data_IF_971268993031
#
_entry.id   IF_971268993031
#
_cell.length_a   1.000
_cell.length_b   1.000
_cell.length_c   1.000
_cell.angle_alpha   90.00
_cell.angle_beta   90.00
_cell.angle_gamma   90.00
#
_symmetry.space_group_name_H-M   'P 1'
#
loop_
_entity.id
_entity.type
_entity.pdbx_description
1 polymer ?
#
# COMPACT_ATOMS: atom_id res chain seq x y z
N UNK A 1 55.85 26.29 19.59
CA UNK A 1 54.34 25.85 19.57
C UNK A 1 53.88 24.82 18.41
N UNK A 2 53.40 23.69 18.50
CA UNK A 2 52.82 22.71 17.31
C UNK A 2 51.12 23.46 17.25
N UNK A 3 51.22 23.58 15.93
CA UNK A 3 50.03 23.86 15.65
C UNK A 3 49.00 22.76 15.24
N UNK A 4 48.06 22.30 15.98
CA UNK A 4 47.36 20.79 15.96
C UNK A 4 46.36 21.10 14.91
N UNK A 5 46.58 20.85 13.64
CA UNK A 5 45.71 21.07 12.42
C UNK A 5 44.95 19.64 12.21
N UNK A 6 43.60 19.86 12.74
CA UNK A 6 42.15 19.48 12.88
C UNK A 6 41.70 19.24 11.28
N UNK A 7 41.46 17.82 11.41
CA UNK A 7 41.43 17.24 9.83
C UNK A 7 39.49 16.68 10.28
N UNK A 8 38.68 17.99 9.98
CA UNK A 8 37.58 17.32 9.68
C UNK A 8 37.25 16.93 8.72
N UNK A 9 36.86 15.28 8.92
CA UNK A 9 36.58 14.15 7.96
C UNK A 9 34.80 14.70 7.90
N UNK A 10 34.53 15.04 6.84
CA UNK A 10 33.14 15.39 6.32
C UNK A 10 32.55 13.98 6.26
N UNK A 11 31.74 13.10 6.43
CA UNK A 11 31.03 11.84 6.27
C UNK A 11 29.93 12.33 5.39
N UNK A 12 30.41 12.42 4.16
CA UNK A 12 28.54 12.79 3.53
C UNK A 12 27.95 11.24 3.37
N UNK A 13 26.84 11.13 4.07
CA UNK A 13 25.78 9.94 3.78
C UNK A 13 25.65 10.29 2.51
N UNK A 14 25.53 9.34 1.65
CA UNK A 14 25.29 9.75 0.31
C UNK A 14 23.54 8.46 0.32
N UNK A 15 22.49 8.98 0.49
CA UNK A 15 21.28 8.06 0.38
C UNK A 15 21.09 7.91 -1.09
N UNK A 16 21.08 7.12 -1.73
CA UNK A 16 20.37 6.71 -2.96
C UNK A 16 19.00 7.38 -2.75
N UNK A 17 18.55 8.22 -3.14
CA UNK A 17 17.87 9.17 -3.94
C UNK A 17 16.92 8.32 -4.95
N UNK A 18 15.16 8.10 -5.33
CA UNK A 18 14.70 7.80 -6.01
C UNK A 18 14.76 9.27 -7.27
N UNK A 19 14.80 8.76 -8.72
CA UNK A 19 14.98 9.49 -9.61
C UNK A 19 13.46 9.25 -10.44
N UNK A 20 12.23 9.91 -10.22
CA UNK A 20 11.29 9.85 -11.13
C UNK A 20 11.48 10.30 -12.98
N UNK A 21 10.73 9.50 -13.21
CA UNK A 21 10.46 9.86 -14.82
C UNK A 21 9.44 10.97 -15.33
N UNK A 22 9.21 11.27 -15.98
CA UNK A 22 9.07 12.83 -16.72
C UNK A 22 7.45 12.30 -16.96
N UNK A 23 6.57 12.76 -16.74
CA UNK A 23 5.84 13.91 -16.34
C UNK A 23 6.36 13.67 -14.98
N UNK A 24 6.87 14.20 -13.54
CA UNK A 24 7.24 14.02 -12.07
C UNK A 24 5.94 14.09 -11.31
N UNK A 25 5.95 12.95 -10.68
CA UNK A 25 4.49 12.89 -9.82
C UNK A 25 4.62 14.40 -9.32
N UNK A 26 3.12 14.63 -8.80
CA UNK A 26 2.43 15.48 -7.89
C UNK A 26 1.41 15.40 -7.38
N UNK A 27 0.66 16.02 -6.55
CA UNK A 27 -0.72 16.51 -6.51
C UNK A 27 -2.00 16.07 -7.51
N UNK A 28 -1.43 17.27 -8.65
CA UNK A 28 -2.05 17.07 -10.07
C UNK A 28 -1.85 16.05 -10.95
N UNK A 29 -0.69 15.33 -10.78
CA UNK A 29 -0.47 14.21 -11.42
C UNK A 29 0.19 13.20 -11.09
N UNK A 30 -0.39 13.02 -10.15
CA UNK A 30 -0.18 11.57 -8.80
C UNK A 30 -0.22 10.35 -9.76
N UNK A 31 1.16 9.06 -9.60
CA UNK A 31 1.60 8.18 -9.85
C UNK A 31 0.26 7.01 -9.03
N UNK A 32 -0.25 6.35 -9.69
CA UNK A 32 -1.19 5.73 -9.24
C UNK A 32 -0.39 3.87 -9.24
N UNK A 33 -1.09 3.15 -7.79
CA UNK A 33 -0.65 1.87 -8.05
C UNK A 33 -1.53 0.84 -7.18
N UNK A 34 -2.34 0.25 -8.12
CA UNK A 34 -3.04 -1.22 -7.50
C UNK A 34 -2.23 -2.30 -7.54
N UNK A 35 -2.44 -2.89 -6.59
CA UNK A 35 -2.18 -4.29 -5.46
C UNK A 35 -3.26 -5.23 -5.70
N UNK A 36 -3.32 -6.65 -5.95
CA UNK A 36 -4.28 -7.60 -6.01
C UNK A 36 -3.68 -8.10 -4.85
N UNK A 37 -4.75 -8.26 -3.21
CA UNK A 37 -4.80 -8.97 -2.02
C UNK A 37 -5.74 -10.41 -2.62
N UNK A 38 -4.40 -11.38 -2.70
CA UNK A 38 -5.44 -12.60 -2.72
C UNK A 38 -5.36 -13.85 -1.99
N UNK A 39 -4.52 -13.54 -0.96
CA UNK A 39 -3.37 -14.56 -0.06
C UNK A 39 -3.49 -13.85 1.37
N UNK A 40 -3.81 -15.24 2.19
CA UNK A 40 -4.12 -14.43 3.84
C UNK A 40 -2.83 -14.95 4.45
N UNK A 41 -1.59 -15.29 3.99
CA UNK A 41 -0.34 -15.63 4.63
C UNK A 41 0.19 -14.55 5.69
N UNK A 42 0.68 -14.75 6.72
CA UNK A 42 0.82 -13.41 7.38
C UNK A 42 2.03 -13.16 7.05
N UNK A 43 3.40 -13.37 7.08
CA UNK A 43 4.10 -13.27 6.35
C UNK A 43 4.83 -12.40 4.74
N UNK A 44 3.85 -12.76 4.05
CA UNK A 44 3.49 -12.52 2.54
C UNK A 44 2.76 -10.83 3.29
N UNK A 45 2.02 -10.93 3.70
CA UNK A 45 1.03 -10.05 4.20
C UNK A 45 1.59 -9.02 4.72
N UNK A 46 2.58 -9.36 5.59
CA UNK A 46 3.33 -7.65 6.12
C UNK A 46 4.54 -7.36 5.38
N UNK A 47 4.84 -8.53 4.25
CA UNK A 47 5.85 -7.99 3.31
C UNK A 47 5.51 -7.10 2.54
N UNK A 48 3.93 -7.79 2.09
CA UNK A 48 3.37 -6.34 1.20
C UNK A 48 3.02 -4.83 2.04
N UNK A 49 2.25 -4.92 3.07
CA UNK A 49 2.38 -3.78 3.70
C UNK A 49 3.43 -3.03 4.06
N UNK A 50 5.12 -3.70 4.02
CA UNK A 50 6.03 -2.49 4.10
C UNK A 50 6.46 -2.64 2.71
N UNK A 51 6.31 -2.44 2.31
CA UNK A 51 6.36 -2.42 0.62
C UNK A 51 5.42 -0.93 0.20
N UNK A 52 4.11 -1.12 0.56
CA UNK A 52 3.21 0.19 0.55
C UNK A 52 4.24 1.72 1.09
N UNK A 53 4.53 0.60 2.56
CA UNK A 53 5.07 1.75 3.54
C UNK A 53 6.40 2.59 3.09
N UNK A 54 7.18 1.52 2.62
CA UNK A 54 8.15 2.49 1.75
C UNK A 54 7.98 2.76 0.54
N UNK A 55 6.87 2.61 -0.16
CA UNK A 55 6.81 3.28 -1.31
C UNK A 55 6.42 5.27 -0.78
N UNK A 56 5.38 4.58 -0.07
CA UNK A 56 5.27 6.33 0.48
C UNK A 56 6.08 7.14 1.04
N UNK A 57 7.40 6.53 1.69
CA UNK A 57 8.34 7.46 1.46
C UNK A 57 9.06 8.07 0.64
N UNK A 58 9.32 7.32 -0.64
CA UNK A 58 10.01 7.91 -1.48
C UNK A 58 9.33 8.61 -2.36
N UNK A 59 7.92 8.93 -2.25
CA UNK A 59 7.07 9.63 -2.86
C UNK A 59 6.98 11.23 -2.24
N UNK A 60 6.81 12.22 -2.77
CA UNK A 60 6.46 13.56 -2.10
C UNK A 60 4.89 13.44 -1.58
N UNK A 61 4.81 13.79 -0.88
CA UNK A 61 3.01 13.66 -0.24
C UNK A 61 2.35 14.15 -0.94
N UNK A 62 0.90 13.42 -1.16
CA UNK A 62 -0.27 13.30 -2.23
C UNK A 62 0.37 13.10 -3.68
N UNK A 63 1.68 12.98 -3.85
CA UNK A 63 1.67 12.96 -5.92
C UNK A 63 1.72 11.11 -5.74
N UNK A 64 1.18 10.16 -4.63
CA UNK A 64 1.01 8.63 -5.19
C UNK A 64 -0.46 8.32 -4.85
N UNK A 65 -1.56 7.35 -5.86
CA UNK A 65 -2.62 7.03 -5.17
C UNK A 65 -2.02 5.49 -5.04
N UNK A 66 -2.46 4.64 -3.67
CA UNK A 66 -2.52 3.59 -3.79
C UNK A 66 -3.65 2.62 -3.55
N UNK A 67 -4.12 1.61 -4.27
CA UNK A 67 -5.25 0.97 -3.83
C UNK A 67 -5.13 -0.77 -3.66
N UNK A 68 -5.63 -1.23 -2.54
CA UNK A 68 -5.38 -2.72 -2.29
C UNK A 68 -6.39 -3.27 -2.88
N UNK A 69 -6.98 -4.03 -3.78
CA UNK A 69 -8.49 -4.85 -3.67
C UNK A 69 -8.12 -6.40 -3.57
N UNK A 70 -8.67 -6.67 -2.09
CA UNK A 70 -9.32 -7.80 -1.40
C UNK A 70 -10.07 -8.68 -1.84
N UNK A 71 -9.76 -9.91 -3.10
CA UNK A 71 -10.65 -10.60 -3.06
C UNK A 71 -10.53 -12.34 -2.59
N UNK A 72 -11.24 -13.52 -2.58
CA UNK A 72 -11.12 -14.67 -2.35
C UNK A 72 -10.33 -14.94 -1.02
N UNK A 73 -9.31 -15.68 -0.66
CA UNK A 73 -8.70 -15.79 0.26
C UNK A 73 -8.03 -14.39 0.92
N UNK A 74 -7.65 -13.71 0.26
CA UNK A 74 -7.36 -12.11 0.54
C UNK A 74 -8.01 -11.43 1.72
N UNK A 75 -9.80 -11.74 0.92
CA UNK A 75 -10.54 -10.68 2.23
C UNK A 75 -10.32 -11.17 3.72
N UNK A 76 -9.83 -12.54 3.72
CA UNK A 76 -9.61 -12.75 5.39
C UNK A 76 -8.57 -11.68 6.54
N UNK A 77 -7.87 -11.44 5.52
CA UNK A 77 -6.66 -10.14 5.75
C UNK A 77 -7.21 -8.86 6.43
N UNK A 78 -8.78 -8.38 5.72
CA UNK A 78 -9.44 -7.40 6.53
C UNK A 78 -10.58 -7.96 7.44
N UNK A 79 -11.19 -9.21 7.53
CA UNK A 79 -11.77 -9.44 8.88
C UNK A 79 -11.21 -8.51 10.32
N UNK A 80 -12.15 -8.38 11.45
CA UNK A 80 -12.05 -8.06 12.06
C UNK A 80 -11.33 -9.45 13.11
N UNK A 81 -11.60 -10.34 13.03
CA UNK A 81 -10.88 -11.27 13.91
C UNK A 81 -9.84 -12.04 13.24
N UNK A 82 -8.58 -11.13 12.20
CA UNK A 82 -7.39 -11.69 11.63
C UNK A 82 -6.28 -11.17 12.63
N UNK A 83 -5.16 -10.71 12.57
CA UNK A 83 -4.04 -10.58 13.07
C UNK A 83 -4.24 -8.92 13.41
N UNK A 84 -4.14 -8.85 14.87
CA UNK A 84 -4.18 -7.35 15.40
C UNK A 84 -2.53 -6.52 15.09
N UNK A 85 -1.53 -7.05 14.54
CA UNK A 85 -0.47 -6.30 14.17
C UNK A 85 -1.28 -5.88 12.98
N UNK A 86 -1.74 -7.34 12.37
CA UNK A 86 -1.57 -6.73 10.98
C UNK A 86 -2.83 -5.50 10.50
N UNK A 87 -3.71 -5.57 10.95
CA UNK A 87 -4.97 -4.66 10.93
C UNK A 87 -4.76 -2.88 11.69
N UNK A 88 -3.55 -3.20 12.64
CA UNK A 88 -3.20 -1.80 12.73
C UNK A 88 -2.23 -1.79 11.63
N UNK A 89 -1.84 -2.22 11.30
CA UNK A 89 -0.77 -1.91 10.34
C UNK A 89 -1.58 -1.09 8.84
N UNK A 90 -2.84 -2.03 8.83
CA UNK A 90 -3.95 -1.43 7.54
C UNK A 90 -4.27 -0.03 8.10
N UNK A 91 -4.69 -0.11 8.92
CA UNK A 91 -5.11 1.09 9.91
C UNK A 91 -4.40 2.50 9.94
N UNK A 92 -3.02 2.40 10.26
CA UNK A 92 -2.06 2.92 9.95
C UNK A 92 -1.89 3.42 7.91
N UNK A 93 -2.12 3.00 7.15
CA UNK A 93 -2.23 2.80 5.85
C UNK A 93 -2.95 3.67 5.13
N UNK A 94 -4.30 3.07 5.81
CA UNK A 94 -5.83 4.19 5.27
C UNK A 94 -5.54 5.85 6.16
N UNK A 95 -4.99 5.70 6.95
CA UNK A 95 -4.63 7.67 7.76
C UNK A 95 -3.69 8.33 6.49
N UNK A 96 -2.82 6.96 5.40
CA UNK A 96 -2.01 7.98 4.97
C UNK A 96 -2.90 7.39 3.60
N UNK A 97 -4.27 7.54 2.91
CA UNK A 97 -4.98 7.85 2.10
C UNK A 97 -4.68 6.55 1.18
N UNK A 98 -4.47 5.17 1.60
CA UNK A 98 -4.34 4.04 1.18
C UNK A 98 -5.56 3.51 1.07
N UNK A 99 -6.16 3.38 0.12
CA UNK A 99 -7.89 2.47 -0.11
C UNK A 99 -7.58 1.16 -0.47
N UNK A 100 -8.54 0.45 0.61
CA UNK A 100 -8.46 -0.66 0.89
C UNK A 100 -10.12 -1.57 0.19
N UNK A 101 -10.00 -2.42 -0.30
CA UNK A 101 -11.10 -2.66 -1.30
C UNK A 101 -11.74 -3.79 -1.20
N UNK A 102 -12.97 -4.11 -0.81
CA UNK A 102 -13.56 -5.49 -0.58
C UNK A 102 -14.62 -6.31 -1.10
N UNK A 103 -14.03 -7.04 -1.62
CA UNK A 103 -15.05 -7.83 -2.63
C UNK A 103 -16.90 -8.60 -2.22
N UNK A 104 -17.51 -7.63 -2.62
CA UNK A 104 -18.54 -8.66 -2.40
C UNK A 104 -18.92 -10.27 -2.58
N UNK A 105 -18.68 -10.50 -3.88
CA UNK A 105 -18.67 -11.93 -4.19
C UNK A 105 -18.22 -12.65 -3.25
N UNK A 106 -17.17 -12.59 -3.23
CA UNK A 106 -16.16 -12.75 -2.00
C UNK A 106 -17.12 -13.41 -0.84
N UNK A 107 -17.33 -12.04 -0.51
CA UNK A 107 -18.11 -12.34 0.92
C UNK A 107 -19.54 -13.13 0.78
N UNK A 108 -20.35 -12.87 0.11
CA UNK A 108 -21.50 -13.75 -0.86
C UNK A 108 -21.14 -15.42 -0.42
N UNK A 109 -19.94 -15.60 -1.42
CA UNK A 109 -19.50 -17.11 -1.45
C UNK A 109 -19.10 -17.71 0.48
N UNK A 110 -18.86 -16.94 1.07
CA UNK A 110 -18.18 -16.99 2.41
C UNK A 110 -19.40 -16.33 3.16
N UNK A 111 -20.62 -16.17 3.29
CA UNK A 111 -21.51 -16.28 4.01
C UNK A 111 -20.75 -15.20 4.99
N UNK A 112 -20.22 -13.84 4.79
CA UNK A 112 -19.83 -13.11 4.96
C UNK A 112 -20.77 -11.41 5.34
N UNK A 113 -20.74 -10.69 6.29
CA UNK A 113 -20.96 -9.93 6.57
C UNK A 113 -20.25 -8.57 6.48
N UNK A 114 -20.59 -7.14 6.09
CA UNK A 114 -19.93 -6.51 6.51
C UNK A 114 -19.19 -5.99 7.54
N UNK A 115 -20.29 -6.24 8.74
CA UNK A 115 -19.71 -6.59 10.40
C UNK A 115 -18.62 -7.26 10.47
N UNK A 116 -18.09 -8.01 9.54
CA UNK A 116 -17.07 -8.96 9.88
C UNK A 116 -15.77 -8.39 9.65
N UNK A 117 -16.00 -7.41 8.98
CA UNK A 117 -14.75 -6.65 8.51
C UNK A 117 -14.35 -5.45 9.45
N UNK A 118 -13.39 -4.89 9.22
CA UNK A 118 -12.40 -3.61 10.08
C UNK A 118 -13.71 -2.78 9.08
N UNK A 119 -13.50 -1.59 9.55
CA UNK A 119 -14.35 0.06 9.12
C UNK A 119 -13.29 0.71 7.64
N UNK A 120 -14.14 1.19 7.36
CA UNK A 120 -13.44 2.55 6.25
C UNK A 120 -13.09 1.62 5.09
N UNK A 121 -13.42 0.36 4.90
CA UNK A 121 -13.55 -0.30 3.41
C UNK A 121 -14.19 0.36 2.42
N UNK A 122 -13.66 0.22 1.27
CA UNK A 122 -14.83 0.70 0.11
C UNK A 122 -15.39 -1.03 -0.50
N UNK A 123 -16.42 -0.83 -0.50
CA UNK A 123 -16.92 -2.31 -1.09
C UNK A 123 -17.36 -2.27 -2.99
N UNK A 124 -17.01 -3.09 -3.29
CA UNK A 124 -17.21 -3.61 -4.71
C UNK A 124 -18.02 -4.92 -4.73
N UNK A 125 -19.20 -4.68 -5.64
CA UNK A 125 -19.61 -6.26 -6.53
C UNK A 125 -18.55 -7.03 -6.75
N UNK A 126 -17.60 -6.84 -7.39
CA UNK A 126 -16.59 -7.71 -7.83
C UNK A 126 -15.36 -7.22 -7.84
N UNK A 127 -14.18 -7.66 -6.96
CA UNK A 127 -13.43 -6.90 -7.12
C UNK A 127 -11.53 -7.30 -8.18
N UNK A 128 -11.90 -8.45 -8.96
CA UNK A 128 -11.20 -8.49 -10.51
C UNK A 128 -11.68 -7.62 -11.14
N UNK A 129 -12.76 -7.26 -11.82
CA UNK A 129 -13.62 -5.91 -12.07
C UNK A 129 -12.89 -4.76 -11.91
N UNK A 130 -13.13 -4.48 -10.78
CA UNK A 130 -12.26 -3.35 -9.81
C UNK A 130 -10.91 -2.99 -9.98
N UNK A 131 -10.09 -4.27 -10.47
CA UNK A 131 -8.68 -4.57 -11.02
C UNK A 131 -8.63 -4.34 -12.84
N UNK A 132 -9.45 -4.33 -13.36
CA UNK A 132 -9.60 -3.78 -14.32
C UNK A 132 -9.53 -2.45 -14.49
N UNK A 133 -10.95 -1.90 -13.58
CA UNK A 133 -11.18 -0.51 -14.05
C UNK A 133 -10.20 0.27 -13.54
N UNK A 134 -9.39 0.22 -12.18
CA UNK A 134 -8.36 1.04 -11.75
C UNK A 134 -7.22 0.85 -12.65
N UNK A 135 -6.91 0.21 -13.46
CA UNK A 135 -5.54 -0.44 -14.71
C UNK A 135 -6.48 0.98 -16.16
N UNK A 136 -7.64 0.91 -16.25
CA UNK A 136 -8.37 1.89 -17.23
C UNK A 136 -8.03 2.99 -16.44
N UNK A 137 -8.31 3.26 -15.67
CA UNK A 137 -8.16 4.67 -14.65
C UNK A 137 -6.36 4.83 -14.62
N UNK A 138 -5.94 4.60 -15.48
CA UNK A 138 -4.09 4.81 -15.29
C UNK A 138 -3.27 4.14 -13.64
N UNK A 139 -3.84 3.23 -13.00
CA UNK A 139 -2.91 2.80 -11.86
C UNK A 139 -2.12 1.27 -12.60
N UNK A 140 -0.91 0.89 -12.36
CA UNK A 140 -0.04 0.07 -12.67
C UNK A 140 -0.68 -0.81 -11.38
N UNK A 141 -0.35 -2.18 -11.68
CA UNK A 141 -0.67 -3.66 -11.06
C UNK A 141 0.82 -3.23 -10.68
N UNK A 142 1.15 -4.15 -9.71
CA UNK A 142 2.43 -4.53 -9.43
C UNK A 142 2.15 -5.87 -7.93
N UNK A 143 2.74 -6.81 -7.77
CA UNK A 143 2.93 -7.97 -6.61
C UNK A 143 3.92 -7.61 -6.16
N UNK A 144 3.34 -6.76 -4.62
CA UNK A 144 4.78 -7.00 -4.43
C UNK A 144 5.91 -8.03 -2.89
N UNK A 145 5.13 -9.17 -3.46
CA UNK A 145 5.32 -10.68 -2.85
C UNK A 145 5.70 -11.59 -3.86
#
# INVERSE_FOLDING_TARGET
MKKLLILMVSVVISYAQMTFSNPQPSFENPRKWVIKLRIADKETVNHMLGSIYNVLKEYPAESIKIAVVAYGKGMRVLKKDYDKHILSRISSLMDYDVEFIACKNTMDTMKWTEKDFIDDLTYVQAGVAELIEKQVDGYYETTPY
#
